data_IF_085189385325
#
_entry.id   IF_085189385325
#
_cell.length_a   1.000
_cell.length_b   1.000
_cell.length_c   1.000
_cell.angle_alpha   90.00
_cell.angle_beta   90.00
_cell.angle_gamma   90.00
#
_symmetry.space_group_name_H-M   'P 1'
#
loop_
_entity.id
_entity.type
_entity.pdbx_description
1 polymer ?
#
# COMPACT_ATOMS: atom_id res chain seq x y z
N UNK A 1 -13.02 32.05 50.17
CA UNK A 1 -11.51 31.99 49.31
C UNK A 1 -11.98 31.35 48.08
N UNK A 2 -11.64 31.77 47.20
CA UNK A 2 -11.87 31.75 45.76
C UNK A 2 -11.86 30.57 45.07
N UNK A 3 -13.31 30.09 44.78
CA UNK A 3 -12.89 28.89 43.43
C UNK A 3 -12.65 29.34 42.13
N UNK A 4 -11.19 29.59 41.92
CA UNK A 4 -11.09 29.64 40.81
C UNK A 4 -9.78 28.54 40.04
N UNK A 5 -10.75 28.09 39.17
CA UNK A 5 -9.94 26.73 38.57
C UNK A 5 -11.21 26.30 37.54
N UNK A 6 -11.33 25.98 36.16
CA UNK A 6 -9.82 26.04 35.11
C UNK A 6 -10.81 25.79 33.85
N UNK A 7 -11.05 27.27 33.28
CA UNK A 7 -11.57 27.16 31.39
C UNK A 7 -10.85 26.46 30.95
N UNK A 8 -10.88 24.88 30.57
CA UNK A 8 -9.95 24.06 29.24
C UNK A 8 -10.91 24.66 27.85
N UNK A 9 -10.00 25.58 27.36
CA UNK A 9 -10.91 25.30 25.95
C UNK A 9 -10.30 24.17 25.06
N UNK A 10 -11.16 22.78 25.00
CA UNK A 10 -10.97 21.81 23.95
C UNK A 10 -11.67 22.48 22.96
N UNK A 11 -10.55 22.93 22.22
CA UNK A 11 -10.53 22.82 20.37
C UNK A 11 -10.45 21.38 20.47
N UNK A 12 -11.76 21.26 19.63
CA UNK A 12 -12.27 19.43 19.58
C UNK A 12 -11.63 19.34 17.92
N UNK A 13 -10.89 18.42 17.95
CA UNK A 13 -10.26 17.51 16.81
C UNK A 13 -11.47 17.19 16.00
N UNK A 14 -12.16 17.65 15.66
CA UNK A 14 -13.07 16.80 14.55
C UNK A 14 -12.66 16.72 12.94
N UNK A 15 -11.73 17.14 12.94
CA UNK A 15 -11.06 17.30 11.23
C UNK A 15 -10.43 15.96 11.49
N UNK A 16 -9.38 15.43 12.32
CA UNK A 16 -8.89 14.04 12.08
C UNK A 16 -9.13 12.77 11.83
N UNK A 17 -10.57 13.09 12.51
CA UNK A 17 -11.29 11.93 12.28
C UNK A 17 -12.24 11.47 11.05
N UNK A 18 -12.43 12.40 10.35
CA UNK A 18 -12.82 12.33 8.96
C UNK A 18 -11.59 11.97 7.84
N UNK A 19 -10.61 12.51 8.00
CA UNK A 19 -9.34 12.05 7.23
C UNK A 19 -8.95 10.82 7.27
N UNK A 20 -9.07 10.37 8.21
CA UNK A 20 -8.37 8.41 8.82
C UNK A 20 -9.89 8.02 7.84
N UNK A 21 -11.37 8.20 8.35
CA UNK A 21 -12.58 7.47 7.85
C UNK A 21 -12.07 7.30 6.35
N UNK A 22 -11.74 8.20 5.24
CA UNK A 22 -12.10 8.67 4.22
C UNK A 22 -10.86 7.77 3.42
N UNK A 23 -9.28 7.89 4.29
CA UNK A 23 -8.27 7.01 3.83
C UNK A 23 -8.98 5.50 4.07
N UNK A 24 -9.15 4.69 4.96
CA UNK A 24 -10.30 3.28 5.25
C UNK A 24 -10.99 3.13 3.95
N UNK A 25 -11.82 3.82 3.74
CA UNK A 25 -13.09 3.68 2.53
C UNK A 25 -12.27 3.64 1.19
N UNK A 26 -11.34 4.69 0.94
CA UNK A 26 -10.93 4.36 -0.10
C UNK A 26 -9.29 3.13 -0.62
N UNK A 27 -9.18 2.65 0.58
CA UNK A 27 -8.13 1.24 0.55
C UNK A 27 -8.96 0.07 0.43
N UNK A 28 -10.28 0.14 1.29
CA UNK A 28 -11.15 -0.90 0.93
C UNK A 28 -11.92 -1.08 -0.48
N UNK A 29 -12.30 0.26 -0.74
CA UNK A 29 -13.07 0.39 -2.54
C UNK A 29 -11.71 -0.36 -3.46
N UNK A 30 -10.20 0.13 -3.00
CA UNK A 30 -8.78 -0.16 -3.82
C UNK A 30 -9.32 -2.11 -4.32
N UNK A 31 -8.88 -2.72 -3.06
CA UNK A 31 -9.31 -3.84 -2.65
C UNK A 31 -10.21 -4.36 -3.47
N UNK A 32 -11.43 -4.29 -3.46
CA UNK A 32 -12.82 -4.59 -3.60
C UNK A 32 -12.94 -4.47 -5.11
N UNK A 33 -12.11 -3.76 -5.70
CA UNK A 33 -11.58 -3.63 -7.48
C UNK A 33 -10.44 -4.10 -7.37
N UNK A 34 -9.84 -5.18 -6.89
CA UNK A 34 -8.42 -5.42 -7.29
C UNK A 34 -9.43 -6.61 -8.41
N UNK A 35 -10.18 -7.77 -8.14
CA UNK A 35 -10.47 -8.50 -9.54
C UNK A 35 -10.62 -8.15 -10.64
N UNK A 36 -11.55 -6.55 -11.00
CA UNK A 36 -11.59 -5.57 -11.78
C UNK A 36 -10.45 -5.38 -12.75
N UNK A 37 -9.26 -4.27 -11.76
CA UNK A 37 -8.40 -4.37 -12.46
C UNK A 37 -7.62 -5.14 -13.35
N UNK A 38 -7.36 -6.47 -12.11
CA UNK A 38 -6.59 -7.88 -13.22
C UNK A 38 -7.59 -8.20 -14.55
N UNK A 39 -8.54 -7.42 -14.63
CA UNK A 39 -9.09 -8.12 -16.15
C UNK A 39 -8.40 -6.88 -16.97
N UNK A 40 -7.96 -5.68 -16.89
CA UNK A 40 -7.49 -4.70 -17.73
C UNK A 40 -6.81 -5.13 -18.82
N UNK A 41 -5.99 -5.76 -18.91
CA UNK A 41 -4.70 -6.90 -19.85
C UNK A 41 -5.91 -6.71 -21.02
N UNK A 42 -7.05 -7.19 -20.33
CA UNK A 42 -7.96 -7.73 -21.69
C UNK A 42 -8.33 -6.58 -22.50
N UNK A 43 -8.70 -5.91 -22.34
CA UNK A 43 -8.46 -4.00 -23.21
C UNK A 43 -7.53 -3.80 -24.52
N UNK A 44 -6.50 -5.00 -23.79
CA UNK A 44 -5.57 -4.93 -25.42
C UNK A 44 -5.56 -5.55 -26.84
N UNK A 45 -5.41 -5.78 -27.78
CA UNK A 45 -5.87 -6.30 -28.87
C UNK A 45 -4.77 -7.59 -28.70
N UNK A 46 -5.60 -9.20 -28.89
CA UNK A 46 -5.44 -10.06 -28.87
C UNK A 46 -4.05 -10.64 -29.87
N UNK A 47 -4.09 -10.31 -30.77
CA UNK A 47 -3.49 -10.93 -32.05
C UNK A 47 -2.35 -9.65 -32.48
N UNK A 48 -1.74 -8.78 -31.68
CA UNK A 48 -0.75 -7.37 -32.03
C UNK A 48 0.20 -7.54 -30.76
N UNK A 49 1.44 -7.70 -31.52
CA UNK A 49 2.62 -7.26 -31.31
C UNK A 49 2.95 -5.90 -30.67
N UNK A 50 2.41 -4.64 -30.90
CA UNK A 50 2.64 -3.43 -31.11
C UNK A 50 0.73 -2.71 -30.37
N UNK A 51 0.87 -2.09 -29.32
CA UNK A 51 -0.70 -1.31 -28.95
C UNK A 51 -0.56 0.22 -28.86
N UNK A 52 -0.57 0.41 -29.83
CA UNK A 52 -1.38 2.15 -30.11
C UNK A 52 -1.99 2.66 -29.28
N UNK A 53 -1.72 3.05 -27.75
CA UNK A 53 -2.99 3.96 -27.14
C UNK A 53 -2.93 5.22 -27.51
N UNK A 54 -3.90 5.94 -26.61
CA UNK A 54 -3.79 7.15 -26.72
C UNK A 54 -2.28 7.90 -25.39
N UNK A 55 -2.10 7.00 -24.69
CA UNK A 55 -1.02 7.34 -23.96
C UNK A 55 0.07 7.25 -23.90
N UNK A 56 0.32 6.28 -25.33
CA UNK A 56 2.04 5.78 -25.92
C UNK A 56 1.66 4.36 -26.52
N UNK A 57 2.80 4.09 -26.90
CA UNK A 57 3.07 3.15 -27.77
C UNK A 57 3.93 1.65 -26.74
N UNK A 58 3.09 0.61 -26.89
CA UNK A 58 3.64 -0.56 -25.96
C UNK A 58 3.71 -1.62 -26.48
N UNK A 59 5.18 -2.01 -26.61
CA UNK A 59 5.16 -3.40 -27.57
C UNK A 59 5.15 -4.27 -26.62
N UNK A 60 5.60 -5.41 -27.09
CA UNK A 60 5.09 -7.19 -26.45
C UNK A 60 6.61 -7.46 -26.03
N UNK A 61 7.67 -6.66 -26.04
CA UNK A 61 9.04 -6.80 -25.56
C UNK A 61 9.57 -7.85 -25.38
N UNK A 62 9.05 -8.57 -26.41
CA UNK A 62 9.73 -9.94 -26.83
C UNK A 62 8.66 -11.36 -26.08
N UNK A 63 7.35 -10.85 -25.76
CA UNK A 63 6.35 -11.77 -25.50
C UNK A 63 5.77 -12.02 -26.71
N UNK A 64 4.90 -13.17 -26.82
CA UNK A 64 4.34 -13.52 -28.43
C UNK A 64 3.17 -12.95 -28.85
N UNK A 65 2.66 -11.87 -27.40
CA UNK A 65 1.34 -10.96 -28.02
C UNK A 65 1.56 -9.99 -26.68
N UNK A 66 0.84 -8.73 -27.13
CA UNK A 66 1.14 -7.39 -26.27
C UNK A 66 -0.14 -8.19 -24.76
N UNK A 67 -1.13 -9.12 -25.08
CA UNK A 67 -1.88 -9.70 -24.05
C UNK A 67 -1.61 -10.12 -23.32
N UNK A 68 -0.44 -11.48 -23.78
CA UNK A 68 0.03 -12.10 -22.79
C UNK A 68 1.54 -11.36 -22.17
N UNK A 69 2.13 -10.08 -23.00
CA UNK A 69 3.01 -9.10 -22.12
C UNK A 69 1.93 -8.75 -20.60
N UNK A 70 0.78 -8.07 -20.97
CA UNK A 70 0.21 -6.95 -20.06
C UNK A 70 -0.81 -8.09 -19.11
N UNK A 71 -0.52 -9.31 -19.55
CA UNK A 71 -1.11 -10.56 -18.72
C UNK A 71 0.24 -10.41 -17.52
N UNK A 72 1.13 -10.85 -17.83
CA UNK A 72 1.84 -11.14 -16.98
C UNK A 72 2.49 -9.99 -15.73
N UNK A 73 2.07 -8.90 -16.90
CA UNK A 73 2.63 -7.42 -15.69
C UNK A 73 1.62 -7.09 -14.92
N UNK A 74 0.25 -7.14 -15.18
CA UNK A 74 -1.17 -6.89 -14.49
C UNK A 74 -0.95 -7.77 -13.30
N UNK A 75 -1.05 -9.26 -13.36
CA UNK A 75 -0.90 -10.43 -12.74
C UNK A 75 0.32 -9.79 -11.65
N UNK A 76 1.49 -9.46 -11.84
CA UNK A 76 2.81 -9.37 -11.07
C UNK A 76 2.30 -8.12 -10.16
N UNK A 77 1.79 -6.97 -10.87
CA UNK A 77 1.31 -5.59 -10.18
C UNK A 77 0.04 -5.91 -9.11
N UNK A 78 -0.70 -6.62 -9.30
CA UNK A 78 -2.04 -6.82 -8.69
C UNK A 78 -1.30 -7.71 -7.19
N UNK A 79 -0.55 -8.69 -7.35
CA UNK A 79 0.08 -9.17 -6.28
C UNK A 79 0.55 -8.10 -5.64
N UNK A 80 1.55 -7.13 -6.22
CA UNK A 80 2.16 -6.31 -5.57
C UNK A 80 1.36 -5.21 -4.62
N UNK A 81 0.66 -4.82 -5.25
CA UNK A 81 -0.79 -4.07 -4.85
C UNK A 81 -0.83 -4.48 -3.20
N UNK A 82 -1.38 -5.92 -3.68
CA UNK A 82 -2.30 -6.26 -2.34
C UNK A 82 -1.40 -6.74 -1.12
N UNK A 83 -0.56 -7.14 -1.67
CA UNK A 83 0.93 -7.03 -0.11
C UNK A 83 0.98 -5.77 0.28
N UNK A 84 1.44 -4.93 -0.93
CA UNK A 84 1.42 -3.32 -0.55
C UNK A 84 0.79 -3.01 0.47
N UNK A 85 -0.70 -3.34 -0.12
CA UNK A 85 -1.32 -2.65 1.02
C UNK A 85 -1.73 -3.10 2.36
N UNK A 86 -1.82 -4.24 2.48
CA UNK A 86 -1.58 -6.04 3.46
C UNK A 86 -0.26 -4.93 4.29
N UNK A 87 0.27 -5.06 3.84
CA UNK A 87 1.86 -4.93 4.88
C UNK A 87 1.51 -3.32 5.48
N UNK A 88 0.96 -1.92 4.92
CA UNK A 88 0.77 -0.53 4.98
C UNK A 88 -0.80 -1.07 6.39
N UNK A 89 -1.67 -1.41 5.86
CA UNK A 89 -2.86 -1.76 7.20
C UNK A 89 -2.12 -2.19 8.34
N UNK A 90 -1.31 -3.49 8.36
CA UNK A 90 -1.04 -4.37 9.39
C UNK A 90 -0.48 -3.49 10.55
N UNK A 91 -0.47 -3.54 11.77
CA UNK A 91 0.08 -2.89 12.59
C UNK A 91 0.77 -4.06 13.68
N UNK A 92 0.83 -5.89 13.02
CA UNK A 92 1.12 -6.42 13.95
C UNK A 92 2.75 -6.57 13.50
N UNK A 93 3.53 -7.58 14.47
CA UNK A 93 4.95 -7.68 14.36
C UNK A 93 5.21 -8.60 13.54
N UNK A 94 4.31 -9.40 12.87
CA UNK A 94 4.32 -10.34 11.45
C UNK A 94 4.30 -9.78 10.36
N UNK A 95 3.76 -8.75 10.29
CA UNK A 95 3.71 -7.80 9.04
C UNK A 95 4.97 -7.76 8.16
N UNK A 96 6.33 -8.25 9.15
CA UNK A 96 7.46 -8.23 8.11
C UNK A 96 7.55 -9.56 7.55
N UNK A 97 6.96 -10.40 7.73
CA UNK A 97 6.44 -11.72 7.02
C UNK A 97 6.10 -11.53 5.69
N UNK A 98 5.32 -10.27 5.03
CA UNK A 98 4.70 -10.38 4.17
C UNK A 98 5.78 -9.20 3.31
N UNK A 99 7.20 -9.05 3.72
CA UNK A 99 7.69 -8.29 2.39
C UNK A 99 8.55 -9.44 1.87
N UNK A 100 8.62 -10.62 2.32
CA UNK A 100 9.44 -12.01 1.69
C UNK A 100 8.50 -11.62 0.20
N UNK A 101 7.11 -12.11 0.40
CA UNK A 101 6.28 -12.87 -0.59
C UNK A 101 6.41 -11.29 -1.84
N UNK A 102 6.13 -9.69 -1.18
CA UNK A 102 6.23 -8.52 -1.73
C UNK A 102 7.81 -8.38 -2.18
N UNK A 103 8.92 -8.82 -2.01
CA UNK A 103 10.21 -8.94 -2.40
C UNK A 103 9.97 -9.83 -3.40
N UNK A 104 9.53 -11.01 -3.78
CA UNK A 104 9.12 -11.86 -4.71
C UNK A 104 8.48 -11.57 -6.49
N UNK A 105 7.55 -10.78 -5.60
CA UNK A 105 6.65 -10.39 -7.04
C UNK A 105 7.14 -8.83 -7.36
N UNK A 106 8.00 -8.25 -6.70
CA UNK A 106 8.64 -7.27 -7.11
C UNK A 106 9.91 -7.59 -8.08
N UNK A 107 10.42 -8.80 -8.01
CA UNK A 107 11.52 -9.00 -8.49
C UNK A 107 10.90 -9.58 -9.72
N UNK A 108 9.88 -10.80 -9.31
CA UNK A 108 9.02 -10.95 -11.06
C UNK A 108 8.48 -10.20 -11.68
N UNK A 109 8.21 -8.81 -11.38
CA UNK A 109 7.85 -7.39 -11.69
C UNK A 109 8.95 -6.97 -12.72
N UNK A 110 10.16 -7.31 -12.35
CA UNK A 110 11.03 -6.58 -12.68
C UNK A 110 11.87 -7.16 -14.07
N UNK A 111 11.52 -8.71 -13.84
CA UNK A 111 11.95 -9.48 -15.25
C UNK A 111 10.54 -9.70 -15.90
N UNK A 112 9.68 -9.44 -15.86
CA UNK A 112 8.39 -8.73 -16.61
C UNK A 112 8.51 -7.70 -17.75
N UNK A 113 9.05 -6.49 -16.67
CA UNK A 113 9.83 -5.17 -17.69
C UNK A 113 10.54 -4.90 -18.15
N UNK A 114 11.63 -5.97 -17.86
CA UNK A 114 13.00 -6.03 -18.61
C UNK A 114 12.83 -7.47 -19.49
N UNK A 115 11.94 -8.05 -19.93
CA UNK A 115 11.61 -8.78 -20.74
C UNK A 115 12.24 -8.47 -21.90
N UNK A 116 13.64 -8.94 -22.77
CA UNK A 116 14.12 -9.01 -24.31
C UNK A 116 14.48 -10.32 -24.55
N UNK A 117 13.95 -10.41 -25.90
CA UNK A 117 13.98 -12.22 -26.40
C UNK A 117 15.88 -12.02 -26.32
N UNK A 118 16.41 -12.67 -25.53
CA UNK A 118 17.48 -13.27 -25.44
C UNK A 118 18.30 -13.16 -24.12
N UNK A 119 17.60 -12.10 -22.75
CA UNK A 119 18.52 -12.08 -22.00
C UNK A 119 17.71 -12.56 -20.11
N UNK A 120 17.08 -13.30 -20.77
CA UNK A 120 16.30 -13.73 -19.30
C UNK A 120 16.43 -14.60 -18.59
N UNK A 121 16.99 -15.54 -19.32
CA UNK A 121 18.22 -16.80 -18.84
C UNK A 121 18.87 -16.56 -17.95
N UNK A 122 19.39 -14.82 -17.55
CA UNK A 122 20.25 -14.13 -16.72
C UNK A 122 19.65 -12.94 -16.24
N UNK A 123 18.83 -13.24 -16.24
CA UNK A 123 17.66 -11.75 -15.07
C UNK A 123 18.21 -12.16 -13.55
N UNK A 124 19.73 -11.80 -13.26
CA UNK A 124 20.28 -12.17 -11.79
C UNK A 124 19.27 -11.48 -10.98
N UNK A 125 18.91 -12.23 -9.36
CA UNK A 125 18.35 -11.24 -8.79
C UNK A 125 19.25 -10.28 -8.19
N UNK A 126 20.41 -10.06 -8.08
CA UNK A 126 21.54 -8.89 -7.67
C UNK A 126 21.40 -7.98 -8.55
N UNK A 127 21.25 -7.84 -10.17
CA UNK A 127 20.78 -6.88 -10.69
C UNK A 127 19.35 -6.52 -10.26
N UNK A 128 18.33 -6.80 -9.90
CA UNK A 128 17.42 -6.30 -9.46
C UNK A 128 17.27 -5.45 -8.39
N UNK A 129 17.96 -5.67 -7.30
CA UNK A 129 18.23 -5.15 -6.18
C UNK A 129 18.18 -3.31 -5.68
N UNK A 130 19.05 -2.89 -7.41
CA UNK A 130 18.76 -1.27 -6.89
C UNK A 130 18.03 -1.07 -7.00
N UNK A 131 16.41 -1.40 -7.79
CA UNK A 131 15.06 -1.14 -8.13
C UNK A 131 14.68 -1.77 -6.74
N UNK A 132 14.32 -3.07 -6.15
CA UNK A 132 13.54 -3.47 -5.21
C UNK A 132 13.67 -2.41 -3.75
N UNK A 133 15.10 -2.69 -3.74
CA UNK A 133 15.16 -1.63 -2.37
C UNK A 133 14.73 -0.53 -2.01
N UNK A 134 14.67 0.17 -2.81
CA UNK A 134 14.25 1.99 -2.39
C UNK A 134 12.89 1.73 -2.43
N UNK A 135 12.29 0.79 -2.94
CA UNK A 135 10.74 0.55 -2.89
C UNK A 135 10.83 0.18 -1.86
N UNK A 136 10.71 -1.08 -0.69
CA UNK A 136 11.02 -1.65 0.34
C UNK A 136 11.07 -0.84 1.12
N UNK A 137 12.56 -0.03 0.67
CA UNK A 137 12.65 1.44 2.01
C UNK A 137 11.75 1.91 2.12
N UNK A 138 11.00 2.77 0.62
CA UNK A 138 9.88 4.14 0.61
C UNK A 138 8.79 2.88 1.82
N UNK A 139 8.40 1.40 1.72
CA UNK A 139 7.24 1.12 1.87
C UNK A 139 7.16 1.09 3.32
N UNK A 140 8.41 0.85 3.79
CA UNK A 140 8.72 0.40 5.46
C UNK A 140 8.44 1.94 5.58
N UNK A 141 9.09 2.88 5.23
CA UNK A 141 9.20 4.16 5.90
C UNK A 141 8.17 5.09 6.21
N UNK A 142 7.11 5.01 4.81
CA UNK A 142 5.41 5.31 5.48
C UNK A 142 5.02 4.51 6.02
N UNK A 143 5.00 3.14 6.51
CA UNK A 143 4.31 2.19 6.98
C UNK A 143 4.84 2.98 8.62
N UNK A 144 6.12 3.23 9.06
CA UNK A 144 6.90 3.45 10.33
C UNK A 144 5.89 4.99 10.51
N UNK A 145 5.65 6.14 9.54
CA UNK A 145 5.62 7.32 9.70
C UNK A 145 3.85 6.90 10.37
N UNK A 146 3.26 6.07 9.62
CA UNK A 146 1.76 6.06 8.90
C UNK A 146 1.29 5.26 11.11
N UNK A 147 2.02 4.45 11.45
CA UNK A 147 2.04 3.95 13.10
C UNK A 147 2.12 5.06 14.03
N UNK A 148 3.09 5.56 13.59
CA UNK A 148 3.91 6.86 15.08
C UNK A 148 2.93 7.69 14.91
N UNK A 149 1.86 8.25 14.22
CA UNK A 149 0.71 8.76 14.35
C UNK A 149 -0.32 8.40 14.85
N UNK A 150 -0.62 7.17 14.49
CA UNK A 150 -1.57 6.58 15.11
C UNK A 150 -1.09 6.38 16.70
N UNK A 151 0.11 5.51 16.91
CA UNK A 151 -0.07 5.48 18.56
C UNK A 151 0.07 6.66 19.50
N UNK A 152 0.41 7.51 18.72
CA UNK A 152 0.11 9.18 19.80
C UNK A 152 -1.31 9.42 20.03
N UNK A 153 -1.69 8.87 19.03
CA UNK A 153 -3.68 9.49 18.97
C UNK A 153 -4.35 8.15 20.06
N UNK A 154 -3.32 7.06 20.31
CA UNK A 154 -4.08 5.85 20.99
C UNK A 154 -3.43 6.11 22.42
N UNK A 155 -2.76 6.62 23.03
CA UNK A 155 -2.09 7.07 24.22
C UNK A 155 -3.35 8.07 24.83
N UNK A 156 -3.01 9.31 23.50
CA UNK A 156 -4.13 10.29 24.06
C UNK A 156 -5.25 9.93 24.78
N UNK A 157 -5.69 8.71 23.71
CA UNK A 157 -7.17 8.73 24.34
C UNK A 157 -7.16 8.03 25.53
N UNK A 158 -6.06 6.71 25.91
CA UNK A 158 -6.08 6.49 27.15
C UNK A 158 -6.44 6.97 28.28
N UNK A 159 -5.22 8.20 27.79
CA UNK A 159 -5.06 9.47 29.08
C UNK A 159 -6.53 9.99 29.47
N UNK A 160 -7.12 10.30 28.28
CA UNK A 160 -8.70 11.18 28.88
C UNK A 160 -9.44 9.68 29.46
N UNK A 161 -9.76 8.03 29.43
CA UNK A 161 -10.85 7.61 29.49
C UNK A 161 -9.38 7.05 30.96
N UNK A 162 -8.38 7.36 31.35
CA UNK A 162 -8.29 7.00 32.27
C UNK A 162 -8.63 7.92 33.35
N UNK A 163 -8.84 9.13 33.16
CA UNK A 163 -9.58 10.47 34.05
C UNK A 163 -10.68 10.47 33.88
N UNK A 164 -11.54 10.02 32.88
CA UNK A 164 -13.00 9.79 33.20
C UNK A 164 -13.17 9.19 34.20
N UNK A 165 -12.69 7.71 34.14
CA UNK A 165 -12.74 6.51 35.04
C UNK A 165 -12.42 7.21 36.19
N UNK A 166 -11.35 7.96 36.79
CA UNK A 166 -10.93 8.47 38.07
C UNK A 166 -12.07 9.59 38.32
N UNK A 167 -12.41 10.30 38.17
CA UNK A 167 -13.73 11.52 38.15
C UNK A 167 -15.39 10.39 38.43
N UNK A 168 -15.33 9.40 37.77
CA UNK A 168 -16.38 8.27 37.88
C UNK A 168 -16.16 7.67 39.25
N UNK A 169 -15.29 7.12 39.76
CA UNK A 169 -15.13 6.87 40.95
C UNK A 169 -14.46 7.65 42.04
N UNK A 170 -14.47 8.86 41.99
CA UNK A 170 -14.17 10.04 43.52
C UNK A 170 -15.72 10.23 43.78
N UNK A 171 -16.66 10.13 42.70
CA UNK A 171 -18.39 11.02 42.74
C UNK A 171 -18.85 9.64 43.33
N UNK A 172 -18.71 8.40 43.86
CA UNK A 172 -19.43 6.74 44.33
C UNK A 172 -18.56 6.40 45.75
#
# INVERSE_FOLDING_TARGET
MSNKLRNQNTKSHQTDKKKSYITGVLLTVILVATPFLFYSYKLAPSDAEVWESPLGTISSGGFGTILAFLHALVTKLTFVLITSIWFLTSKNWWRYAILIPLTMFLFQLAGVINYKEGYIDEFDFWYSLPIIVPILVLLVYISYVAHKKSGKDDELKKEVDDEIKKLLSDEL
#
